data_IF_527097284207
#
_entry.id   IF_527097284207
#
_cell.length_a   1.000
_cell.length_b   1.000
_cell.length_c   1.000
_cell.angle_alpha   90.00
_cell.angle_beta   90.00
_cell.angle_gamma   90.00
#
_symmetry.space_group_name_H-M   'P 1'
#
loop_
_entity.id
_entity.type
_entity.pdbx_description
1 polymer ?
#
# COMPACT_ATOMS: atom_id res chain seq x y z
N UNK A 1 -7.32 4.45 18.70
CA UNK A 1 -8.24 3.52 17.65
C UNK A 1 -8.98 3.94 16.53
N UNK A 2 -8.39 3.32 15.32
CA UNK A 2 -9.32 3.52 14.05
C UNK A 2 -10.47 2.76 14.68
N UNK A 3 -11.38 3.51 15.00
CA UNK A 3 -13.20 2.86 15.32
C UNK A 3 -13.37 1.75 13.64
N UNK A 4 -13.11 2.31 12.81
CA UNK A 4 -13.47 1.64 11.60
C UNK A 4 -13.20 0.46 11.63
N UNK A 5 -11.87 -0.06 11.90
CA UNK A 5 -11.28 -1.44 11.80
C UNK A 5 -11.85 -2.53 12.88
N UNK A 6 -11.83 -1.73 13.96
CA UNK A 6 -12.37 -2.15 14.98
C UNK A 6 -13.83 -2.68 14.89
N UNK A 7 -14.84 -1.96 14.49
CA UNK A 7 -15.94 -2.02 13.90
C UNK A 7 -16.40 -2.98 12.90
N UNK A 8 -15.15 -3.13 12.13
CA UNK A 8 -15.24 -4.15 11.23
C UNK A 8 -14.90 -5.38 11.21
N UNK A 9 -14.01 -5.66 12.00
CA UNK A 9 -13.55 -6.46 12.68
C UNK A 9 -14.62 -7.00 13.59
N UNK A 10 -15.63 -6.35 14.32
CA UNK A 10 -16.16 -7.10 15.44
C UNK A 10 -17.73 -6.82 14.39
N UNK A 11 -18.11 -6.51 13.56
CA UNK A 11 -19.54 -7.13 13.04
C UNK A 11 -19.43 -8.28 11.95
N UNK A 12 -17.58 -8.76 11.34
CA UNK A 12 -17.53 -9.45 10.89
C UNK A 12 -17.29 -10.55 11.33
N UNK A 13 -16.84 -10.62 12.74
CA UNK A 13 -17.18 -11.88 14.11
C UNK A 13 -18.26 -12.27 14.45
N UNK A 14 -19.35 -11.05 14.91
CA UNK A 14 -20.56 -11.11 15.53
C UNK A 14 -21.59 -11.84 14.12
N UNK A 15 -21.19 -11.38 12.96
CA UNK A 15 -21.87 -12.10 11.86
C UNK A 15 -21.80 -13.53 11.58
N UNK A 16 -19.93 -13.92 11.79
CA UNK A 16 -19.91 -15.15 12.17
C UNK A 16 -20.03 -16.05 13.22
N UNK A 17 -20.31 -15.42 13.81
CA UNK A 17 -20.56 -15.43 15.66
C UNK A 17 -22.46 -16.44 15.44
N UNK A 18 -23.43 -15.58 14.74
CA UNK A 18 -24.64 -15.28 14.92
C UNK A 18 -24.88 -16.71 13.28
N UNK A 19 -24.17 -16.82 12.58
CA UNK A 19 -24.30 -17.90 11.82
C UNK A 19 -24.24 -19.17 11.92
N UNK A 20 -22.90 -18.92 13.01
CA UNK A 20 -22.70 -20.28 13.66
C UNK A 20 -24.00 -20.95 15.18
N UNK A 21 -24.30 -19.64 15.57
CA UNK A 21 -24.98 -19.73 16.94
C UNK A 21 -26.65 -20.59 16.29
N UNK A 22 -26.78 -19.73 15.17
CA UNK A 22 -28.14 -19.86 14.57
C UNK A 22 -27.97 -21.63 13.32
N UNK A 23 -27.13 -21.86 13.34
CA UNK A 23 -27.07 -23.34 12.40
C UNK A 23 -26.92 -24.65 13.42
N UNK A 24 -26.03 -24.19 14.55
CA UNK A 24 -25.87 -25.29 15.49
C UNK A 24 -26.52 -25.25 16.60
N UNK A 25 -26.76 -26.84 17.30
CA UNK A 25 -27.19 -27.42 19.16
C UNK A 25 -26.00 -27.40 19.28
N UNK A 26 -24.43 -27.68 19.05
CA UNK A 26 -23.69 -27.79 19.68
C UNK A 26 -22.29 -27.24 19.02
N UNK A 27 -22.15 -25.82 19.40
CA UNK A 27 -21.03 -25.07 19.29
C UNK A 27 -19.45 -25.20 19.19
N UNK A 28 -19.52 -26.38 20.24
CA UNK A 28 -18.24 -27.38 20.36
C UNK A 28 -17.65 -27.77 19.26
N UNK A 29 -18.69 -28.21 18.37
CA UNK A 29 -18.08 -29.30 17.64
C UNK A 29 -17.48 -28.76 15.97
N UNK A 30 -17.45 -27.31 16.55
CA UNK A 30 -16.87 -26.29 15.47
C UNK A 30 -15.01 -25.47 16.38
N UNK A 31 -14.97 -26.30 17.13
CA UNK A 31 -13.68 -26.55 17.44
C UNK A 31 -12.96 -27.48 17.41
N UNK A 32 -12.26 -27.92 16.30
CA UNK A 32 -11.32 -28.98 15.52
C UNK A 32 -10.02 -28.68 16.29
N UNK A 33 -9.45 -29.31 16.92
CA UNK A 33 -7.88 -29.27 17.60
C UNK A 33 -7.32 -29.64 15.88
N UNK A 34 -7.29 -30.36 15.48
CA UNK A 34 -6.52 -31.16 14.48
C UNK A 34 -6.54 -30.19 13.28
N UNK A 35 -7.74 -29.64 13.06
CA UNK A 35 -8.14 -28.75 11.69
C UNK A 35 -6.91 -27.52 11.96
N UNK A 36 -7.38 -26.95 12.94
CA UNK A 36 -6.74 -25.75 13.88
C UNK A 36 -4.86 -25.92 13.49
N UNK A 37 -4.83 -27.29 14.16
CA UNK A 37 -3.03 -27.29 14.26
C UNK A 37 -2.61 -27.48 12.33
N UNK A 38 -2.96 -27.77 11.78
CA UNK A 38 -2.73 -28.01 10.15
C UNK A 38 -2.79 -26.70 9.69
N UNK A 39 -4.16 -26.01 9.81
CA UNK A 39 -4.23 -24.42 9.03
C UNK A 39 -2.84 -23.81 10.00
N UNK A 40 -2.62 -23.34 11.66
CA UNK A 40 -1.82 -22.35 11.76
C UNK A 40 -0.54 -22.92 11.77
N UNK A 41 -0.11 -24.16 12.17
CA UNK A 41 1.17 -25.22 12.59
C UNK A 41 1.81 -24.73 11.02
N UNK A 42 1.09 -24.81 9.55
CA UNK A 42 1.11 -25.09 8.13
C UNK A 42 1.76 -23.73 8.14
N UNK A 43 0.51 -22.99 8.22
CA UNK A 43 1.11 -21.55 8.02
C UNK A 43 2.15 -20.45 8.34
N UNK A 44 2.47 -20.78 10.02
CA UNK A 44 3.19 -20.77 10.41
C UNK A 44 4.76 -21.18 10.49
N UNK A 45 5.23 -22.68 9.83
CA UNK A 45 5.85 -23.11 9.39
C UNK A 45 6.10 -22.66 7.78
N UNK A 46 5.12 -22.11 6.77
CA UNK A 46 5.55 -21.61 5.80
C UNK A 46 6.44 -20.60 6.02
N UNK A 47 5.67 -19.46 6.95
CA UNK A 47 6.52 -18.17 6.93
C UNK A 47 8.10 -18.37 7.94
N UNK A 48 7.74 -19.24 8.78
CA UNK A 48 9.19 -19.67 9.28
C UNK A 48 10.51 -20.12 8.03
N UNK A 49 10.02 -20.38 6.79
CA UNK A 49 10.98 -20.90 6.01
C UNK A 49 10.84 -20.01 5.18
N UNK A 50 9.97 -19.02 4.87
CA UNK A 50 9.81 -17.52 4.04
C UNK A 50 10.84 -16.43 4.60
N UNK A 51 11.37 -16.74 5.83
CA UNK A 51 11.18 -15.20 6.81
C UNK A 51 12.44 -15.45 8.09
N UNK A 52 12.76 -14.79 8.28
CA UNK A 52 13.77 -14.92 9.29
C UNK A 52 13.31 -15.09 10.67
N UNK A 53 13.80 -15.13 11.87
CA UNK A 53 13.02 -15.64 13.11
C UNK A 53 12.73 -14.07 14.02
N UNK A 54 13.92 -13.55 13.64
CA UNK A 54 13.78 -12.29 14.09
C UNK A 54 12.80 -11.35 13.66
N UNK A 55 12.10 -11.81 12.36
CA UNK A 55 11.24 -10.63 11.58
C UNK A 55 9.44 -11.16 12.09
N UNK A 56 9.93 -12.93 12.11
CA UNK A 56 8.80 -13.13 12.72
C UNK A 56 8.21 -12.96 14.24
N UNK A 57 9.47 -13.38 15.03
CA UNK A 57 9.14 -12.83 16.50
C UNK A 57 8.71 -11.03 16.93
N UNK A 58 8.29 -10.46 15.69
CA UNK A 58 8.03 -9.07 15.61
C UNK A 58 6.40 -9.07 15.38
N UNK A 59 5.96 -9.97 14.42
CA UNK A 59 4.29 -10.35 14.11
C UNK A 59 3.78 -9.87 15.39
N UNK A 60 3.16 -10.33 16.62
CA UNK A 60 2.72 -10.21 17.56
C UNK A 60 2.68 -8.84 18.23
N UNK A 61 3.78 -7.87 18.41
CA UNK A 61 3.92 -6.94 18.68
C UNK A 61 3.34 -5.97 17.55
N UNK A 62 3.55 -6.30 16.39
CA UNK A 62 2.85 -5.81 15.38
C UNK A 62 1.34 -5.30 15.11
N UNK A 63 0.65 -6.40 15.47
CA UNK A 63 -0.71 -6.80 15.33
C UNK A 63 -0.91 -6.02 17.18
N UNK A 64 -0.39 -6.11 18.18
CA UNK A 64 -1.13 -4.64 19.27
C UNK A 64 -0.70 -3.57 18.86
N UNK A 65 -0.22 -2.92 18.08
CA UNK A 65 0.68 -1.76 18.19
C UNK A 65 -0.69 -1.39 16.99
N UNK A 66 -0.78 -1.89 15.79
CA UNK A 66 -2.05 -2.11 15.16
C UNK A 66 -3.34 -1.48 15.58
N UNK A 67 -3.84 -2.66 17.10
CA UNK A 67 -5.07 -2.30 17.82
C UNK A 67 -4.87 -1.05 18.42
N UNK A 68 -3.85 -0.62 19.06
CA UNK A 68 -3.47 0.53 19.69
C UNK A 68 -3.85 2.09 18.94
N UNK A 69 -3.39 2.08 17.88
CA UNK A 69 -3.90 3.22 16.64
C UNK A 69 -2.70 3.86 17.14
N UNK A 70 -2.29 4.68 16.30
CA UNK A 70 -0.84 5.49 16.13
C UNK A 70 -1.87 6.94 15.51
N UNK A 71 -1.06 7.96 16.52
CA UNK A 71 -2.02 9.44 15.85
C UNK A 71 -0.52 9.99 15.90
N UNK A 72 -0.55 9.78 14.71
CA UNK A 72 1.23 10.85 13.88
C UNK A 72 0.03 12.38 13.88
N UNK A 73 0.75 13.18 14.66
CA UNK A 73 -0.20 14.38 14.74
C UNK A 73 0.70 15.04 13.88
N UNK A 74 0.04 15.17 12.48
CA UNK A 74 0.47 16.00 11.48
C UNK A 74 0.72 16.87 11.64
N UNK A 75 -0.50 17.91 12.33
CA UNK A 75 -0.83 19.21 12.22
C UNK A 75 0.56 19.68 13.27
N UNK A 76 1.16 19.23 14.76
CA UNK A 76 1.84 19.06 15.26
C UNK A 76 3.52 19.21 15.03
N UNK A 77 3.70 18.54 13.78
CA UNK A 77 4.56 18.51 12.94
C UNK A 77 4.64 19.61 12.01
N UNK A 78 3.43 19.71 11.69
CA UNK A 78 4.35 21.30 10.65
C UNK A 78 3.86 22.45 11.59
N UNK A 79 3.65 22.51 12.89
CA UNK A 79 3.28 23.84 13.87
C UNK A 79 4.70 23.73 14.35
N UNK A 80 5.25 22.53 14.57
CA UNK A 80 7.34 22.19 15.05
C UNK A 80 7.86 22.73 14.31
N UNK A 81 7.96 22.47 12.47
CA UNK A 81 8.96 22.93 11.92
C UNK A 81 8.47 24.36 11.30
N UNK A 82 7.46 24.96 11.16
CA UNK A 82 7.04 26.27 10.94
C UNK A 82 7.92 27.01 12.21
N UNK A 83 7.72 26.49 13.26
CA UNK A 83 8.82 27.35 14.20
C UNK A 83 9.97 27.63 14.08
N UNK A 84 10.62 26.10 14.02
CA UNK A 84 11.97 25.50 13.43
C UNK A 84 12.44 26.98 12.37
N UNK A 85 11.35 26.90 11.29
CA UNK A 85 12.38 28.05 10.05
C UNK A 85 11.76 28.97 10.50
N UNK A 86 11.33 29.91 11.53
CA UNK A 86 11.16 31.16 11.95
C UNK A 86 12.39 30.95 13.09
N UNK A 87 12.95 30.68 13.58
CA UNK A 87 14.35 30.96 14.47
C UNK A 87 15.18 30.61 13.53
N UNK A 88 15.34 29.89 12.51
CA UNK A 88 16.50 29.95 11.10
C UNK A 88 16.34 31.07 10.73
N UNK A 89 15.59 31.61 9.98
CA UNK A 89 15.93 33.50 9.12
C UNK A 89 15.86 34.35 10.59
N UNK A 90 15.20 34.26 11.64
CA UNK A 90 15.82 35.25 12.39
C UNK A 90 17.94 35.22 12.78
N UNK A 91 18.25 34.14 12.19
CA UNK A 91 19.22 33.98 12.50
C UNK A 91 19.96 33.47 14.10
N UNK A 92 18.97 32.96 15.18
CA UNK A 92 18.05 32.81 16.06
C UNK A 92 19.08 31.52 16.40
N UNK A 93 20.38 30.71 15.87
CA UNK A 93 20.93 29.57 16.30
C UNK A 93 20.43 28.91 17.60
N UNK A 94 21.04 29.43 18.44
CA UNK A 94 21.56 29.17 19.52
C UNK A 94 19.80 28.79 20.19
N UNK A 95 18.77 29.68 20.48
CA UNK A 95 17.17 29.38 20.42
C UNK A 95 17.16 28.12 19.33
N UNK A 96 17.35 28.32 18.44
CA UNK A 96 16.75 26.73 17.70
C UNK A 96 17.36 25.36 18.12
N UNK A 97 18.58 25.51 18.54
CA UNK A 97 18.90 24.08 18.90
C UNK A 97 18.34 23.66 20.51
N UNK A 98 18.32 24.83 21.22
CA UNK A 98 17.18 24.84 22.23
C UNK A 98 15.64 23.96 22.23
N UNK A 99 15.10 24.64 21.26
CA UNK A 99 13.80 23.93 20.91
C UNK A 99 13.65 22.88 19.82
N UNK A 100 15.10 22.37 19.11
CA UNK A 100 14.86 21.09 18.45
C UNK A 100 15.01 20.07 19.56
N UNK A 101 15.76 20.17 20.62
CA UNK A 101 15.39 19.17 21.92
C UNK A 101 13.74 18.62 22.39
N UNK A 102 13.14 19.85 22.50
CA UNK A 102 11.77 19.87 22.63
C UNK A 102 11.19 19.15 21.39
N UNK A 103 11.30 19.04 20.19
CA UNK A 103 10.99 18.42 18.76
C UNK A 103 10.54 17.05 19.19
N UNK A 104 9.25 16.78 18.99
CA UNK A 104 8.75 15.36 19.06
C UNK A 104 8.85 14.45 18.29
N UNK A 105 9.06 14.92 16.69
CA UNK A 105 9.56 13.94 15.81
C UNK A 105 11.22 13.89 15.67
N UNK A 106 11.38 12.25 15.72
CA UNK A 106 12.90 12.29 15.66
C UNK A 106 13.31 12.60 14.34
N UNK A 107 12.71 12.39 12.88
CA UNK A 107 12.90 12.40 11.67
C UNK A 107 13.24 14.27 11.50
N UNK A 108 12.09 15.06 12.00
CA UNK A 108 12.05 16.62 12.15
C UNK A 108 13.67 16.72 12.51
N UNK A 109 13.83 16.48 14.26
CA UNK A 109 14.63 17.00 14.91
C UNK A 109 16.28 16.58 13.62
N UNK A 110 16.03 15.61 13.44
CA UNK A 110 17.62 14.89 12.57
C UNK A 110 17.76 16.05 11.28
N UNK A 111 16.82 16.33 10.41
CA UNK A 111 16.90 17.37 9.43
C UNK A 111 17.40 18.74 9.47
N UNK A 112 16.71 18.98 10.69
CA UNK A 112 16.98 20.28 11.12
C UNK A 112 18.29 20.43 12.27
N UNK A 113 18.78 19.51 12.85
CA UNK A 113 20.35 19.56 13.61
C UNK A 113 20.91 19.50 12.23
N UNK A 114 20.80 18.91 11.15
CA UNK A 114 22.07 18.41 9.86
C UNK A 114 22.17 19.97 9.14
N UNK A 115 20.92 20.67 8.83
CA UNK A 115 20.84 22.15 8.73
C UNK A 115 21.38 22.99 9.84
N UNK A 116 21.21 23.19 10.70
CA UNK A 116 22.27 24.09 11.62
C UNK A 116 23.78 23.42 11.62
N UNK A 117 24.01 22.54 11.61
CA UNK A 117 25.32 21.49 11.28
C UNK A 117 26.09 22.58 10.44
N UNK A 118 25.05 22.80 9.33
CA UNK A 118 25.46 23.62 7.95
C UNK A 118 26.33 22.35 6.93
N UNK A 119 25.38 21.80 6.96
CA UNK A 119 25.31 20.33 6.00
C UNK A 119 24.79 20.95 4.66
N UNK A 120 25.47 20.39 3.62
CA UNK A 120 25.15 20.62 2.06
C UNK A 120 23.32 20.23 1.99
N UNK A 121 22.71 20.79 1.51
CA UNK A 121 21.25 20.81 1.23
C UNK A 121 20.93 19.40 0.11
N UNK A 122 22.38 19.30 -0.57
CA UNK A 122 22.12 17.73 -1.34
C UNK A 122 22.47 16.44 -0.63
N UNK A 123 23.23 16.45 0.04
CA UNK A 123 23.50 15.60 1.14
C UNK A 123 22.28 15.75 2.15
N UNK A 124 21.58 16.39 3.29
CA UNK A 124 20.31 16.28 3.55
C UNK A 124 19.83 15.76 3.53
N UNK A 125 18.86 15.88 2.10
CA UNK A 125 18.02 15.71 0.92
C UNK A 125 18.33 13.70 0.86
N UNK A 126 19.58 13.55 0.19
CA UNK A 126 19.68 12.31 0.42
C UNK A 126 19.65 11.52 1.34
N UNK A 127 20.36 12.01 2.39
CA UNK A 127 20.22 11.53 4.06
C UNK A 127 18.56 11.38 4.25
N UNK A 128 17.78 12.01 3.94
CA UNK A 128 16.43 12.06 4.37
C UNK A 128 15.50 11.38 3.46
N UNK A 129 15.65 10.89 2.51
CA UNK A 129 15.41 10.01 1.27
C UNK A 129 16.16 8.59 1.56
N UNK A 130 17.32 8.55 1.70
CA UNK A 130 17.61 7.44 2.49
C UNK A 130 16.87 6.65 3.40
N UNK A 131 16.40 7.46 4.51
CA UNK A 131 15.91 7.48 5.79
C UNK A 131 14.50 6.75 5.66
N UNK A 132 14.09 7.86 4.60
CA UNK A 132 12.37 7.26 3.91
C UNK A 132 12.58 5.84 3.31
N UNK A 133 13.13 5.57 2.72
CA UNK A 133 13.58 4.32 1.45
C UNK A 133 13.65 3.28 2.52
N UNK A 134 14.50 3.60 3.52
CA UNK A 134 14.84 2.31 4.28
C UNK A 134 13.39 2.20 5.38
N UNK A 135 12.86 3.50 6.13
CA UNK A 135 11.56 2.69 6.40
C UNK A 135 10.85 2.20 5.60
N UNK A 136 10.57 2.64 4.39
CA UNK A 136 9.58 2.23 3.47
C UNK A 136 9.78 0.40 3.17
N UNK A 137 11.13 0.43 3.01
CA UNK A 137 11.28 -1.27 2.77
C UNK A 137 11.15 -1.87 3.99
N UNK A 138 11.31 -1.46 5.36
CA UNK A 138 11.07 -2.14 6.43
C UNK A 138 9.93 -2.43 6.70
N UNK A 139 8.79 -1.39 6.91
CA UNK A 139 7.49 -0.98 6.96
C UNK A 139 6.74 -1.94 5.88
N UNK A 140 6.75 -2.09 4.60
CA UNK A 140 6.45 -2.61 3.81
C UNK A 140 6.78 -4.31 3.61
N UNK A 141 7.94 -4.65 4.29
CA UNK A 141 8.31 -6.16 4.14
C UNK A 141 7.61 -6.69 5.55
N UNK A 142 7.42 -5.96 6.50
CA UNK A 142 6.36 -6.19 7.66
C UNK A 142 5.18 -6.58 7.22
N UNK A 143 4.28 -5.73 6.10
CA UNK A 143 2.81 -6.04 5.84
C UNK A 143 3.12 -7.04 4.97
N UNK A 144 4.36 -7.34 3.93
CA UNK A 144 4.03 -8.39 2.58
C UNK A 144 4.21 -9.69 3.74
N UNK A 145 4.48 -10.01 4.76
CA UNK A 145 4.56 -11.31 5.75
C UNK A 145 3.44 -11.66 6.52
N UNK A 146 2.14 -10.58 6.65
CA UNK A 146 0.62 -10.83 6.38
C UNK A 146 0.01 -11.03 5.24
N UNK A 147 0.42 -10.50 3.85
CA UNK A 147 -0.08 -11.23 2.73
C UNK A 147 0.15 -12.55 2.22
N UNK A 148 1.87 -12.59 2.70
CA UNK A 148 2.20 -14.20 2.68
C UNK A 148 1.38 -15.21 3.02
N UNK A 149 1.21 -15.22 4.62
CA UNK A 149 0.36 -15.38 5.56
C UNK A 149 -1.06 -15.95 4.96
N UNK A 150 -1.80 -14.86 4.20
CA UNK A 150 -3.32 -14.57 3.94
C UNK A 150 -3.18 -15.90 2.72
N UNK A 151 -2.24 -15.83 1.90
CA UNK A 151 -1.72 -16.36 0.75
C UNK A 151 -1.64 -18.01 1.04
N UNK A 152 -1.56 -18.23 2.38
CA UNK A 152 -0.93 -19.58 2.33
C UNK A 152 -2.14 -20.24 3.69
N UNK A 153 -2.29 -19.83 4.60
CA UNK A 153 -4.07 -20.02 5.04
C UNK A 153 -4.60 -21.31 4.60
N UNK A 154 -5.23 -20.43 3.56
CA UNK A 154 -6.30 -21.09 2.69
C UNK A 154 -5.52 -22.30 1.96
N UNK A 155 -4.52 -22.45 1.76
CA UNK A 155 -3.71 -23.70 0.71
C UNK A 155 -3.75 -24.66 1.77
N UNK A 156 -3.08 -24.35 3.49
CA UNK A 156 -3.13 -25.19 4.26
C UNK A 156 -4.60 -25.62 4.79
N UNK A 157 -5.46 -24.82 4.08
CA UNK A 157 -6.35 -25.21 4.33
C UNK A 157 -7.44 -26.30 3.73
N UNK A 158 -7.00 -25.79 2.51
CA UNK A 158 -7.34 -27.53 1.45
C UNK A 158 -6.12 -28.58 1.65
N UNK A 159 -4.95 -28.48 1.99
CA UNK A 159 -4.40 -29.79 2.18
C UNK A 159 -4.54 -30.14 3.71
N UNK A 160 -5.48 -29.24 4.40
CA UNK A 160 -6.20 -30.42 5.44
C UNK A 160 -7.78 -30.71 5.19
N UNK A 161 -8.24 -30.59 3.75
CA UNK A 161 -9.09 -31.36 3.32
C UNK A 161 -8.61 -32.67 2.97
N UNK A 162 -8.11 -32.67 1.85
CA UNK A 162 -7.35 -33.61 1.57
C UNK A 162 -6.80 -34.78 2.48
N UNK A 163 -5.83 -34.57 3.43
CA UNK A 163 -5.51 -35.15 4.65
C UNK A 163 -6.99 -35.83 5.31
N UNK A 164 -7.72 -34.89 5.44
CA UNK A 164 -9.07 -35.37 5.86
C UNK A 164 -9.80 -36.90 5.32
N UNK A 165 -9.85 -36.45 3.83
CA UNK A 165 -10.43 -37.31 2.93
C UNK A 165 -9.98 -38.59 2.57
N UNK A 166 -8.23 -38.99 2.87
CA UNK A 166 -7.56 -39.82 3.06
C UNK A 166 -8.32 -40.44 3.71
N UNK A 167 -7.74 -40.29 5.36
CA UNK A 167 -8.12 -40.52 6.17
C UNK A 167 -9.54 -41.18 6.49
N UNK A 168 -10.86 -40.58 6.03
CA UNK A 168 -11.96 -41.14 5.36
C UNK A 168 -11.99 -42.23 4.34
N UNK A 169 -11.23 -42.25 3.64
CA UNK A 169 -10.98 -43.13 2.59
C UNK A 169 -10.76 -44.64 3.04
N UNK A 170 -9.62 -44.29 4.32
CA UNK A 170 -9.06 -45.40 5.12
C UNK A 170 -10.39 -46.16 5.85
N UNK A 171 -11.21 -45.50 6.85
CA UNK A 171 -12.25 -45.81 7.57
C UNK A 171 -13.50 -46.44 6.48
N UNK A 172 -13.62 -45.96 5.02
CA UNK A 172 -14.63 -47.10 4.51
C UNK A 172 -14.91 -48.10 3.91
N UNK A 173 -15.78 -49.06 4.20
CA UNK A 173 -15.76 -50.15 4.98
C UNK A 173 -15.65 -51.02 5.31
N UNK A 174 -14.50 -50.61 6.65
CA UNK A 174 -14.15 -51.01 7.91
C UNK A 174 -14.53 -49.99 9.35
N UNK A 175 -14.87 -48.58 9.33
CA UNK A 175 -15.36 -47.74 9.81
C UNK A 175 -17.19 -47.74 10.50
N UNK A 176 -16.99 -47.36 11.64
CA UNK A 176 -18.35 -46.72 12.21
C UNK A 176 -19.17 -45.53 11.30
N UNK A 177 -19.87 -45.20 11.25
CA UNK A 177 -20.52 -43.73 10.14
C UNK A 177 -20.52 -42.92 11.25
N UNK A 178 -20.27 -42.61 12.25
CA UNK A 178 -19.75 -41.69 13.84
C UNK A 178 -18.06 -41.30 13.22
N UNK A 179 -17.55 -42.50 13.29
CA UNK A 179 -16.04 -42.10 12.46
C UNK A 179 -15.51 -41.36 11.32
N UNK A 180 -16.41 -41.09 10.21
CA UNK A 180 -16.36 -41.34 8.79
C UNK A 180 -16.99 -39.69 8.92
N UNK A 181 -18.57 -39.27 9.91
CA UNK A 181 -18.49 -38.30 9.68
C UNK A 181 -17.67 -37.17 10.91
N UNK A 182 -17.07 -37.74 11.82
CA UNK A 182 -15.84 -37.22 12.15
C UNK A 182 -15.03 -36.63 11.37
N UNK A 183 -14.26 -37.34 10.44
CA UNK A 183 -13.50 -37.14 9.65
C UNK A 183 -13.36 -35.94 8.60
N UNK A 184 -15.13 -36.04 7.73
CA UNK A 184 -15.56 -35.02 7.05
C UNK A 184 -15.31 -33.81 7.84
N UNK A 185 -15.93 -34.12 9.02
CA UNK A 185 -16.16 -32.59 10.08
C UNK A 185 -14.99 -31.96 10.04
N UNK A 186 -13.56 -32.47 10.17
CA UNK A 186 -12.12 -32.08 10.23
C UNK A 186 -11.66 -31.81 9.13
N UNK A 187 -12.17 -31.75 8.19
CA UNK A 187 -12.28 -31.65 6.41
C UNK A 187 -12.47 -30.28 6.38
N UNK A 188 -13.76 -30.00 6.79
CA UNK A 188 -14.94 -29.08 6.39
C UNK A 188 -14.06 -28.00 7.03
N UNK A 189 -13.71 -27.87 8.75
CA UNK A 189 -13.34 -27.29 8.70
C UNK A 189 -11.59 -26.54 8.93
N UNK A 190 -10.98 -27.44 8.71
CA UNK A 190 -9.88 -26.66 8.17
C UNK A 190 -9.61 -25.81 6.96
N UNK A 191 -10.54 -25.93 6.16
CA UNK A 191 -10.91 -25.16 4.94
C UNK A 191 -11.06 -24.02 5.69
N UNK A 192 -12.26 -23.91 6.40
CA UNK A 192 -12.87 -22.75 7.17
C UNK A 192 -12.18 -21.88 8.00
N UNK A 193 -11.10 -22.90 8.52
CA UNK A 193 -10.59 -21.83 9.44
C UNK A 193 -9.03 -21.30 8.40
N UNK A 194 -8.47 -22.01 7.43
CA UNK A 194 -7.49 -21.45 6.66
C UNK A 194 -8.87 -19.91 5.73
N UNK A 195 -9.90 -20.05 5.39
CA UNK A 195 -10.61 -18.93 4.66
C UNK A 195 -10.68 -17.53 5.66
N UNK A 196 -11.25 -17.85 7.45
CA UNK A 196 -10.98 -16.94 8.28
C UNK A 196 -9.83 -16.38 8.42
N UNK A 197 -9.05 -17.32 8.49
CA UNK A 197 -7.63 -17.16 9.23
C UNK A 197 -6.93 -15.67 8.27
N UNK A 198 -6.76 -16.34 6.59
CA UNK A 198 -6.78 -15.39 5.59
C UNK A 198 -7.47 -14.33 5.51
N UNK A 199 -9.17 -14.16 5.52
CA UNK A 199 -9.77 -12.69 4.97
C UNK A 199 -10.02 -12.20 6.26
N UNK A 200 -10.55 -12.78 7.44
CA UNK A 200 -10.86 -12.01 8.54
C UNK A 200 -9.52 -11.14 9.29
N UNK A 201 -8.63 -12.03 9.00
CA UNK A 201 -7.09 -11.54 9.95
C UNK A 201 -6.21 -10.63 9.16
N UNK A 202 -5.52 -11.88 8.61
CA UNK A 202 -4.51 -11.22 7.60
C UNK A 202 -4.63 -10.46 6.73
N UNK A 203 -5.53 -10.47 5.83
CA UNK A 203 -5.99 -9.68 4.64
C UNK A 203 -5.99 -8.19 5.38
N UNK A 204 -6.95 -7.84 6.19
CA UNK A 204 -7.45 -6.78 6.14
C UNK A 204 -6.16 -6.06 7.02
N UNK A 205 -4.90 -6.89 8.18
CA UNK A 205 -4.02 -6.20 8.61
C UNK A 205 -2.78 -5.72 7.68
N UNK A 206 -2.86 -6.74 6.66
CA UNK A 206 -1.94 -6.69 5.76
C UNK A 206 -2.27 -5.18 5.11
N UNK A 207 -3.96 -4.63 4.21
CA UNK A 207 -3.72 -3.68 3.94
C UNK A 207 -4.11 -2.30 4.85
N UNK A 208 -3.85 -2.61 6.02
CA UNK A 208 -4.04 -1.21 7.06
C UNK A 208 -2.76 -0.94 7.23
N UNK A 209 -1.57 -1.89 7.28
CA UNK A 209 -0.24 -1.52 7.34
C UNK A 209 0.25 -1.16 6.33
N UNK A 210 0.16 -1.20 4.97
CA UNK A 210 0.31 -0.50 3.63
C UNK A 210 -0.12 0.98 3.89
N UNK A 211 -1.65 1.16 4.11
CA UNK A 211 -1.62 2.26 4.14
C UNK A 211 -1.29 3.31 5.60
N UNK A 212 -1.05 2.64 6.43
CA UNK A 212 -0.13 3.49 7.57
C UNK A 212 0.95 3.93 7.16
N UNK A 213 1.85 2.78 5.89
CA UNK A 213 3.47 3.35 5.57
C UNK A 213 3.04 4.05 5.14
N UNK A 214 2.04 4.41 3.84
CA UNK A 214 1.79 5.15 2.90
C UNK A 214 1.43 6.51 3.79
N UNK A 215 0.30 6.80 4.43
CA UNK A 215 0.22 7.90 5.65
C UNK A 215 1.66 8.65 5.54
N UNK A 216 2.20 7.71 6.60
CA UNK A 216 3.96 8.21 7.15
C UNK A 216 4.84 8.75 5.87
N UNK A 217 5.05 7.87 4.79
CA UNK A 217 5.58 8.37 4.03
C UNK A 217 5.63 9.30 3.23
N UNK A 218 3.85 10.23 3.33
CA UNK A 218 3.42 11.85 3.13
C UNK A 218 4.02 12.48 4.09
N UNK A 219 4.01 12.28 5.18
CA UNK A 219 4.38 13.28 6.31
C UNK A 219 5.19 13.34 5.91
N UNK A 220 6.29 11.79 6.04
CA UNK A 220 8.30 12.50 5.62
C UNK A 220 8.03 13.33 4.76
N UNK A 221 7.71 12.84 3.77
CA UNK A 221 8.16 13.55 2.54
C UNK A 221 7.66 15.18 2.69
N UNK A 222 6.47 15.39 3.49
CA UNK A 222 6.68 16.74 3.40
C UNK A 222 7.37 17.43 4.47
N UNK A 223 7.83 16.72 5.50
CA UNK A 223 8.63 16.95 6.72
C UNK A 223 10.07 17.33 5.77
N UNK A 224 10.53 16.31 5.00
CA UNK A 224 11.39 16.74 3.89
C UNK A 224 11.80 18.42 2.81
N UNK A 225 10.40 18.50 2.34
CA UNK A 225 10.28 19.26 1.92
C UNK A 225 9.97 20.56 2.42
N UNK A 226 9.59 20.89 4.00
CA UNK A 226 9.81 22.00 4.46
C UNK A 226 11.40 21.95 5.08
N UNK A 227 12.21 21.36 5.66
CA UNK A 227 13.37 21.51 5.73
C UNK A 227 14.02 21.82 4.19
N UNK A 228 13.90 21.26 3.24
CA UNK A 228 14.85 22.08 1.77
C UNK A 228 14.49 23.04 2.04
N UNK A 229 13.12 23.71 1.82
CA UNK A 229 12.74 25.40 2.01
C UNK A 229 13.41 26.01 2.61
N UNK A 230 13.62 25.27 4.29
CA UNK A 230 14.51 26.15 5.21
C UNK A 230 16.11 26.28 4.52
N UNK A 231 16.19 25.04 4.28
CA UNK A 231 18.01 25.28 3.40
C UNK A 231 17.94 26.82 2.48
N UNK A 232 17.09 26.42 1.52
CA UNK A 232 16.59 27.49 0.62
C UNK A 232 16.57 29.42 1.18
N UNK A 233 15.95 29.60 2.52
CA UNK A 233 16.00 30.49 3.10
C UNK A 233 14.60 30.76 2.93
N UNK A 234 13.66 30.67 2.15
CA UNK A 234 12.23 30.72 2.07
C UNK A 234 11.64 30.99 3.46
N UNK A 235 10.57 32.31 3.44
CA UNK A 235 9.60 33.07 4.25
C UNK A 235 9.04 31.53 4.91
N UNK A 236 8.85 31.82 6.09
CA UNK A 236 7.93 31.07 7.16
C UNK A 236 6.84 30.64 6.77
N UNK A 237 6.08 31.71 6.52
CA UNK A 237 4.43 31.67 5.41
C UNK A 237 4.45 30.89 4.36
N UNK A 238 5.58 30.97 3.43
CA UNK A 238 5.66 30.22 1.98
C UNK A 238 6.01 28.32 3.18
N UNK A 239 6.18 28.43 3.54
CA UNK A 239 6.69 26.81 4.53
C UNK A 239 5.57 26.78 4.70
N UNK A 240 4.79 27.09 5.47
CA UNK A 240 3.40 26.91 5.84
C UNK A 240 2.18 26.79 4.83
N UNK A 241 2.39 27.55 4.06
CA UNK A 241 0.75 27.50 3.01
C UNK A 241 1.63 26.20 2.26
N UNK A 242 2.87 26.16 1.63
CA UNK A 242 3.24 24.40 1.17
C UNK A 242 3.21 23.38 1.84
N UNK A 243 3.27 23.28 3.13
CA UNK A 243 3.01 22.17 4.80
C UNK A 243 1.44 22.10 4.38
N UNK A 244 0.94 23.26 4.45
CA UNK A 244 -1.15 23.20 4.27
C UNK A 244 -1.39 22.45 3.34
N UNK A 245 -1.16 22.16 2.08
CA UNK A 245 -1.41 22.13 0.63
C UNK A 245 -0.84 20.37 0.92
N UNK A 246 -0.18 19.57 1.22
CA UNK A 246 0.37 18.16 1.28
C UNK A 246 -1.39 17.66 2.46
N UNK A 247 -1.59 18.79 3.53
CA UNK A 247 -2.57 17.81 4.37
C UNK A 247 -4.04 18.52 3.65
N UNK A 248 -3.93 19.61 2.66
CA UNK A 248 -5.74 19.96 1.71
C UNK A 248 -5.60 18.42 0.72
N UNK A 249 -4.63 18.10 0.36
CA UNK A 249 -4.63 16.76 -1.02
C UNK A 249 -5.21 15.58 -0.16
N UNK A 250 -5.52 15.55 0.88
CA UNK A 250 -5.94 14.73 2.06
C UNK A 250 -8.12 14.94 2.63
N UNK A 251 -7.78 16.54 2.21
CA UNK A 251 -9.24 17.20 2.01
C UNK A 251 -9.48 18.07 0.81
N UNK A 252 -10.03 17.18 -0.27
CA UNK A 252 -10.34 18.46 -1.58
C UNK A 252 -9.60 19.36 -2.27
N UNK A 253 -8.71 19.32 -2.61
CA UNK A 253 -8.29 20.75 -3.22
C UNK A 253 -9.18 21.35 -4.25
N UNK A 254 -10.37 20.71 -4.22
CA UNK A 254 -11.30 21.20 -5.40
C UNK A 254 -12.16 21.90 -4.59
N UNK A 255 -12.47 22.18 -3.19
CA UNK A 255 -13.40 22.76 -2.20
C UNK A 255 -12.97 23.53 -1.10
N UNK A 256 -12.64 24.53 -1.49
CA UNK A 256 -12.74 25.79 -0.93
C UNK A 256 -13.83 26.00 -0.09
N UNK A 257 -13.70 25.33 1.12
CA UNK A 257 -14.79 25.55 2.28
C UNK A 257 -15.62 26.87 2.41
N UNK A 258 -16.24 27.03 1.52
CA UNK A 258 -16.95 28.45 1.36
C UNK A 258 -17.94 28.70 3.31
N UNK A 259 -17.43 29.69 3.59
CA UNK A 259 -17.67 30.14 4.73
C UNK A 259 -19.22 29.62 5.18
N UNK A 260 -19.61 28.81 6.63
CA UNK A 260 -20.38 28.59 6.94
C UNK A 260 -19.98 29.32 8.49
N UNK A 261 -20.31 30.80 7.91
CA UNK A 261 -20.71 31.84 9.22
C UNK A 261 -21.71 30.87 9.47
N UNK A 262 -21.84 30.45 10.80
CA UNK A 262 -22.65 30.35 11.30
C UNK A 262 -22.98 31.04 12.90
N UNK A 263 -23.53 31.70 12.22
CA UNK A 263 -24.21 32.91 13.16
C UNK A 263 -25.57 32.62 13.86
N UNK A 264 -25.80 32.33 14.99
CA UNK A 264 -27.24 31.73 15.08
C UNK A 264 -28.41 32.34 14.69
N UNK A 265 -28.80 31.95 13.40
CA UNK A 265 -30.39 31.87 13.31
C UNK A 265 -30.61 32.21 11.62
N UNK A 266 -31.10 30.20 11.32
CA UNK A 266 -31.55 30.38 10.37
C UNK A 266 -32.20 29.00 10.22
N UNK A 267 -33.43 28.83 10.09
CA UNK A 267 -34.58 27.80 10.59
C UNK A 267 -34.12 26.44 8.82
N UNK A 268 -34.81 25.79 9.11
CA UNK A 268 -34.56 24.07 8.66
C UNK A 268 -34.72 24.34 6.73
N UNK A 269 -33.67 24.02 5.69
CA UNK A 269 -34.54 24.04 4.67
C UNK A 269 -34.46 22.94 4.00
N UNK A 270 -35.85 22.13 3.80
CA UNK A 270 -36.44 21.13 3.25
C UNK A 270 -35.44 20.99 1.81
N UNK A 271 -34.58 20.10 2.09
CA UNK A 271 -34.17 19.08 0.62
C UNK A 271 -35.40 18.51 -0.32
N UNK A 272 -35.72 18.60 -1.51
CA UNK A 272 -36.55 18.46 -2.43
C UNK A 272 -35.66 17.61 -3.64
N UNK A 273 -35.15 16.58 -3.61
CA UNK A 273 -34.83 15.83 -5.22
C UNK A 273 -35.60 16.05 -6.71
N UNK A 274 -34.85 15.93 -7.24
CA UNK A 274 -35.66 16.10 -9.13
C UNK A 274 -35.83 15.20 -9.34
N UNK A 275 -37.12 14.62 -9.55
CA UNK A 275 -37.83 12.73 -9.88
C UNK A 275 -37.78 13.42 -11.85
N UNK A 276 -37.42 11.97 -12.13
CA UNK A 276 -37.56 12.05 -13.75
C UNK A 276 -39.01 12.61 -14.46
N UNK A 277 -39.18 12.85 -15.27
CA UNK A 277 -40.27 12.91 -16.47
C UNK A 277 -39.74 12.58 -18.15
N UNK A 278 -40.08 11.66 -18.38
CA UNK A 278 -39.78 11.61 -19.91
C UNK A 278 -41.42 11.64 -20.59
N UNK A 279 -40.87 12.12 -21.66
CA UNK A 279 -42.39 11.85 -22.69
C UNK A 279 -41.77 12.32 -23.84
N UNK A 280 -42.28 11.36 -25.27
CA UNK A 280 -41.86 11.52 -26.32
C UNK A 280 -43.28 12.10 -27.44
N UNK A 281 -42.21 12.36 -28.68
CA UNK A 281 -43.22 12.66 -30.08
C UNK A 281 -41.70 14.08 -30.65
N UNK A 282 -41.43 13.81 -31.77
CA UNK A 282 -41.09 13.64 -33.29
C UNK A 282 -41.70 14.48 -33.76
N UNK A 283 -40.81 14.52 -34.99
CA UNK A 283 -40.84 15.04 -36.23
C UNK A 283 -41.03 16.84 -36.51
N UNK A 284 -40.09 17.30 -37.57
CA UNK A 284 -40.42 17.38 -38.87
C UNK A 284 -40.09 19.31 -38.79
N UNK A 285 -39.08 19.69 -39.83
CA UNK A 285 -39.69 20.87 -40.42
C UNK A 285 -37.78 21.72 -40.20
N UNK A 286 -36.41 22.09 -41.02
CA UNK A 286 -36.34 23.20 -42.28
C UNK A 286 -35.90 24.30 -41.13
N UNK A 287 -34.78 24.97 -42.20
CA UNK A 287 -33.73 24.23 -43.18
C UNK A 287 -32.86 25.57 -43.01
N UNK A 288 -31.81 25.63 -43.85
CA UNK A 288 -30.44 26.61 -44.33
C UNK A 288 -29.80 27.24 -43.19
N UNK A 289 -28.21 27.80 -43.53
CA UNK A 289 -27.28 28.13 -44.79
C UNK A 289 -26.08 27.99 -44.52
N UNK A 290 -25.07 27.65 -45.06
CA UNK A 290 -24.29 27.99 -45.72
C UNK A 290 -22.78 28.55 -45.47
N UNK A 291 -21.83 27.99 -45.69
CA UNK A 291 -20.29 29.23 -45.68
C UNK A 291 -19.27 27.53 -46.64
N UNK A 292 -18.00 28.19 -47.06
CA UNK A 292 -17.94 27.21 -48.16
C UNK A 292 -16.42 26.73 -48.44
N UNK A 293 -16.35 26.05 -49.04
CA UNK A 293 -14.94 24.71 -49.50
C UNK A 293 -13.64 26.04 -50.01
N UNK A 294 -12.23 25.19 -49.75
CA UNK A 294 -11.13 24.86 -50.30
C UNK A 294 -10.76 26.31 -50.62
N UNK A 295 -9.34 25.87 -51.04
CA UNK A 295 -8.07 24.63 -52.00
C UNK A 295 -7.13 24.83 -50.79
N UNK A 296 -5.90 23.42 -50.55
CA UNK A 296 -6.06 22.46 -51.68
C UNK A 296 -4.42 22.38 -52.61
N UNK A 297 -3.46 22.00 -51.91
CA UNK A 297 -2.63 21.58 -52.99
C UNK A 297 -1.73 20.78 -52.39
N UNK A 298 -1.17 19.52 -52.15
CA UNK A 298 -0.40 18.50 -52.78
C UNK A 298 0.88 18.03 -52.14
N UNK A 299 1.84 17.04 -52.26
CA UNK A 299 1.26 15.97 -52.66
C UNK A 299 3.07 15.13 -51.61
N UNK A 300 2.60 13.75 -50.75
CA UNK A 300 2.96 12.64 -51.74
C UNK A 300 2.83 11.34 -50.83
N UNK A 301 2.82 10.43 -50.75
CA UNK A 301 3.25 9.16 -50.30
C UNK A 301 4.08 7.91 -51.44
N UNK A 302 4.58 7.38 -51.25
CA UNK A 302 5.37 6.33 -49.77
C UNK A 302 6.07 5.25 -49.31
N UNK A 303 6.08 4.51 -48.77
CA UNK A 303 7.35 3.82 -48.07
C UNK A 303 7.84 2.83 -49.54
N UNK A 304 8.94 1.87 -48.69
CA UNK A 304 9.37 1.06 -47.64
C UNK A 304 11.12 1.02 -47.71
N UNK A 305 11.65 0.89 -46.70
CA UNK A 305 13.34 0.46 -46.61
C UNK A 305 14.33 -0.12 -47.49
N UNK A 306 15.66 -0.18 -47.59
CA UNK A 306 16.41 -1.14 -47.50
C UNK A 306 18.07 -0.15 -47.04
N UNK A 307 18.31 -1.24 -46.70
CA UNK A 307 19.95 -1.50 -46.37
C UNK A 307 20.90 -0.28 -46.43
N UNK A 308 21.81 -0.05 -45.45
CA UNK A 308 23.50 0.14 -45.94
C UNK A 308 24.10 -0.06 -44.37
N UNK A 309 24.89 -1.37 -44.45
CA UNK A 309 25.90 -0.93 -43.66
C UNK A 309 27.00 -0.10 -43.12
N UNK A 310 26.83 -0.75 -42.11
CA UNK A 310 28.20 -0.23 -40.79
C UNK A 310 29.52 0.08 -41.20
N UNK A 311 29.97 1.25 -40.41
CA UNK A 311 31.41 1.04 -39.92
C UNK A 311 31.85 0.45 -38.85
N UNK A 312 32.60 -0.96 -38.12
CA UNK A 312 32.94 -1.20 -37.12
C UNK A 312 33.53 -0.07 -36.38
N UNK A 313 33.53 -0.03 -35.27
CA UNK A 313 34.24 0.90 -34.33
C UNK A 313 34.66 -0.13 -33.21
N UNK A 314 35.99 -0.86 -32.95
CA UNK A 314 36.52 -1.78 -32.23
C UNK A 314 36.62 -1.25 -31.24
N UNK A 315 36.26 -1.75 -29.83
CA UNK A 315 36.51 -1.23 -28.69
C UNK A 315 38.05 -1.53 -28.01
N UNK A 316 38.80 -0.15 -27.83
CA UNK A 316 39.89 -0.04 -27.18
C UNK A 316 39.85 -1.11 -25.96
N UNK A 317 41.13 -1.85 -25.20
CA UNK A 317 40.83 -2.97 -23.97
C UNK A 317 40.74 -1.74 -22.78
N UNK A 318 40.00 -1.43 -21.93
CA UNK A 318 40.38 -1.05 -20.38
C UNK A 318 41.67 -1.77 -19.61
N UNK A 319 42.16 -0.87 -18.72
CA UNK A 319 43.32 -1.81 -18.19
C UNK A 319 43.07 -2.73 -17.15
N UNK A 320 41.82 -2.75 -16.94
CA UNK A 320 41.57 -3.68 -15.42
C UNK A 320 40.67 -5.15 -15.62
N UNK A 321 41.09 -5.40 -15.78
CA UNK A 321 41.08 -7.60 -16.20
C UNK A 321 39.79 -7.81 -15.06
N UNK A 322 38.70 -6.97 -15.28
CA UNK A 322 37.16 -7.46 -14.72
C UNK A 322 36.33 -7.48 -15.98
N UNK A 323 35.17 -8.37 -16.33
CA UNK A 323 34.50 -8.70 -17.15
C UNK A 323 33.10 -7.44 -16.50
N UNK A 324 32.94 -6.25 -17.68
CA UNK A 324 31.86 -5.84 -17.57
C UNK A 324 30.40 -6.45 -17.26
N UNK A 325 30.14 -6.31 -16.50
CA UNK A 325 28.64 -7.21 -15.94
C UNK A 325 27.56 -7.27 -16.94
N UNK A 326 28.10 -5.92 -17.04
CA UNK A 326 26.24 -5.24 -18.51
C UNK A 326 26.92 -5.77 -20.09
N UNK A 327 27.53 -6.28 -20.51
CA UNK A 327 28.54 -6.80 -21.25
C UNK A 327 28.03 -8.50 -21.50
N UNK A 328 28.00 -9.29 -20.41
CA UNK A 328 28.14 -10.04 -20.16
C UNK A 328 26.49 -10.64 -20.08
N UNK A 329 25.43 -9.79 -19.00
CA UNK A 329 24.20 -9.70 -18.87
C UNK A 329 23.64 -9.77 -20.72
N UNK A 330 23.77 -8.99 -21.31
CA UNK A 330 23.99 -8.55 -22.75
C UNK A 330 23.80 -9.76 -24.08
N UNK A 331 24.85 -10.40 -23.32
CA UNK A 331 24.92 -11.46 -24.08
C UNK A 331 23.98 -13.27 -23.89
N UNK A 332 24.20 -13.08 -22.14
CA UNK A 332 23.00 -13.75 -21.82
C UNK A 332 21.57 -13.63 -21.95
N UNK A 333 21.15 -12.54 -22.11
CA UNK A 333 19.33 -12.15 -23.12
C UNK A 333 19.59 -12.60 -24.52
N UNK A 334 20.30 -12.27 -25.54
CA UNK A 334 20.51 -12.30 -26.21
C UNK A 334 20.78 -14.27 -27.13
N UNK A 335 21.22 -14.55 -26.05
CA UNK A 335 20.84 -16.19 -26.29
C UNK A 335 19.84 -16.76 -25.54
N UNK A 336 18.99 -16.40 -24.24
CA UNK A 336 17.66 -16.80 -23.94
C UNK A 336 17.07 -16.66 -25.31
N UNK A 337 16.78 -15.15 -25.81
CA UNK A 337 15.75 -15.06 -27.16
C UNK A 337 15.88 -15.72 -28.05
N UNK A 338 17.14 -16.08 -28.74
CA UNK A 338 17.14 -16.91 -29.91
C UNK A 338 16.72 -18.19 -29.46
N UNK A 339 17.18 -18.67 -28.10
CA UNK A 339 16.33 -20.13 -28.10
C UNK A 339 14.89 -20.42 -27.96
N UNK A 340 14.17 -19.00 -27.31
CA UNK A 340 12.88 -18.97 -27.53
C UNK A 340 12.18 -18.61 -28.89
N UNK A 341 12.47 -18.29 -29.59
CA UNK A 341 12.51 -18.00 -30.85
C UNK A 341 12.93 -19.28 -31.68
N UNK A 342 13.39 -20.23 -31.13
CA UNK A 342 13.54 -21.68 -31.78
C UNK A 342 12.41 -22.57 -31.68
N UNK A 343 12.21 -22.34 -30.13
CA UNK A 343 11.31 -23.55 -29.96
C UNK A 343 9.76 -22.63 -30.20
N UNK A 344 9.30 -22.06 -30.60
CA UNK A 344 8.39 -21.61 -31.67
C UNK A 344 8.24 -21.82 -32.81
N UNK A 345 8.64 -22.11 -33.44
CA UNK A 345 9.06 -22.58 -34.80
C UNK A 345 9.04 -24.39 -35.46
N UNK A 346 8.72 -25.48 -33.56
CA UNK A 346 8.43 -26.90 -33.97
C UNK A 346 7.20 -26.92 -34.15
#
# INVERSE_FOLDING_TARGET
MNSSTLIGLVVGVIMLAVVVATSSLNALAYLNLHGLAIVLGGTAAAVLIGYPWREVRRLPVLLRTMLRGDRADTQRDIDELVAMSQLWMNEDIHTAERELKKVSNPFLRTGVQLLIDNTPEDQIIELMQWRIARLRAREHAEAQMFRVMAGFAPAFGMLGTLVGLINLMTLLGAGSVDAIGQQMAIALMATFYGLLLANLICKPIAVKLERRTEQRLVVMNMVMQGIAMMCEKRGPAMVRETLHSFMAHVEDEIYDGGDTVTGPDAGPIARTAPAARASSRASAGQAAAKAPARPAAATRAPAPARSASAPLLTPRPNPDGKPNSIVAAKAAQAAHDALAAALTRR
#
